data_IF_955546453926
#
_entry.id   IF_955546453926
#
_cell.length_a   1.000
_cell.length_b   1.000
_cell.length_c   1.000
_cell.angle_alpha   90.00
_cell.angle_beta   90.00
_cell.angle_gamma   90.00
#
_symmetry.space_group_name_H-M   'P 1'
#
loop_
_entity.id
_entity.type
_entity.pdbx_description
1 polymer ?
#
# COMPACT_ATOMS: atom_id res chain seq x y z
N UNK A 1 11.04 21.05 -0.20
CA UNK A 1 11.22 21.43 -1.71
C UNK A 1 11.01 19.81 -2.01
N UNK A 2 11.93 19.10 -1.35
CA UNK A 2 12.21 17.60 -2.17
C UNK A 2 10.68 16.46 -1.40
N UNK A 3 9.94 16.87 -0.65
CA UNK A 3 8.55 16.53 0.14
C UNK A 3 7.89 15.77 -1.19
N UNK A 4 7.09 16.96 -2.12
CA UNK A 4 6.30 17.42 -3.03
C UNK A 4 6.86 16.41 -3.79
N UNK A 5 7.90 16.20 -4.33
CA UNK A 5 8.30 15.55 -5.62
C UNK A 5 8.37 13.75 -5.31
N UNK A 6 8.45 13.35 -4.20
CA UNK A 6 8.20 12.17 -3.90
C UNK A 6 6.84 12.33 -3.58
N UNK A 7 5.77 12.81 -3.24
CA UNK A 7 4.19 12.66 -2.97
C UNK A 7 3.91 12.53 -4.93
N UNK A 8 4.23 13.36 -5.94
CA UNK A 8 4.05 13.12 -7.05
C UNK A 8 4.26 11.96 -7.95
N UNK A 9 5.84 11.36 -7.21
CA UNK A 9 6.36 10.21 -7.94
C UNK A 9 5.62 8.97 -7.41
N UNK A 10 4.61 8.64 -6.34
CA UNK A 10 3.89 7.83 -6.12
C UNK A 10 2.64 7.70 -6.40
N UNK A 11 2.57 9.19 -7.52
CA UNK A 11 0.87 9.08 -7.69
C UNK A 11 0.68 8.39 -8.60
N UNK A 12 -1.00 7.30 -8.98
CA UNK A 12 -0.50 6.32 -9.89
C UNK A 12 -2.06 7.29 -10.25
N UNK A 13 -2.34 7.44 -11.58
CA UNK A 13 -3.11 7.24 -12.74
C UNK A 13 -4.21 6.10 -12.93
N UNK A 14 -5.31 6.65 -11.96
CA UNK A 14 -6.13 6.23 -11.85
C UNK A 14 -7.54 6.78 -11.99
N UNK A 15 -8.32 5.93 -12.82
CA UNK A 15 -9.64 6.61 -13.28
C UNK A 15 -10.91 5.40 -12.54
N UNK A 16 -11.70 5.69 -11.55
CA UNK A 16 -12.59 5.14 -11.03
C UNK A 16 -13.85 5.06 -11.60
N UNK A 17 -14.13 3.94 -11.99
CA UNK A 17 -15.58 3.43 -13.29
C UNK A 17 -16.53 3.01 -12.40
N UNK A 18 -17.26 2.79 -11.48
CA UNK A 18 -17.98 1.93 -10.56
C UNK A 18 -17.30 1.01 -9.37
N UNK A 19 -17.23 -0.39 -9.59
CA UNK A 19 -16.21 -1.05 -8.91
C UNK A 19 -14.92 -1.33 -9.79
N UNK A 20 -14.62 -0.80 -10.94
CA UNK A 20 -13.29 -1.21 -11.25
C UNK A 20 -12.38 -0.13 -11.14
N UNK A 21 -10.98 -0.28 -10.85
CA UNK A 21 -10.18 0.79 -10.99
C UNK A 21 -9.33 0.61 -12.37
N UNK A 22 -8.92 1.73 -13.26
CA UNK A 22 -8.44 1.56 -14.28
C UNK A 22 -6.77 2.27 -14.48
N UNK A 23 -5.83 1.68 -14.24
CA UNK A 23 -4.76 2.11 -14.22
C UNK A 23 -4.17 2.49 -15.30
N UNK A 24 -3.51 3.46 -15.61
CA UNK A 24 -2.92 3.92 -16.75
C UNK A 24 -1.52 3.99 -16.51
N UNK A 25 -0.49 2.98 -16.61
CA UNK A 25 0.81 2.99 -16.84
C UNK A 25 1.32 3.22 -18.61
N UNK A 26 2.49 4.14 -18.40
CA UNK A 26 3.41 4.55 -18.60
C UNK A 26 4.59 3.41 -18.94
N UNK A 27 4.64 2.68 -20.29
CA UNK A 27 5.44 1.63 -21.39
C UNK A 27 7.47 2.26 -21.12
N UNK A 28 7.97 1.53 -20.80
CA UNK A 28 8.99 2.02 -20.10
C UNK A 28 9.71 1.97 -21.66
N UNK A 29 10.73 2.96 -22.36
CA UNK A 29 11.08 3.11 -23.75
C UNK A 29 12.17 2.10 -23.57
N UNK A 30 11.76 0.92 -24.35
CA UNK A 30 12.82 -0.41 -25.08
C UNK A 30 12.43 0.49 -26.65
N UNK A 31 13.45 1.51 -26.99
CA UNK A 31 13.97 1.29 -28.38
C UNK A 31 13.69 2.03 -29.49
N UNK A 32 13.93 3.37 -29.72
CA UNK A 32 14.08 3.82 -31.27
C UNK A 32 13.08 3.85 -31.66
N UNK A 33 12.00 4.57 -31.69
CA UNK A 33 11.19 5.13 -32.79
C UNK A 33 9.59 4.17 -32.79
N UNK A 34 8.38 4.39 -31.82
CA UNK A 34 7.45 4.07 -32.20
C UNK A 34 6.72 4.75 -30.82
N UNK A 35 5.14 4.93 -31.68
CA UNK A 35 3.98 5.22 -30.13
C UNK A 35 4.21 5.22 -28.66
N UNK A 36 3.90 5.77 -27.90
CA UNK A 36 4.17 5.59 -26.53
C UNK A 36 2.63 4.76 -26.33
N UNK A 37 3.01 3.78 -26.06
CA UNK A 37 2.27 2.49 -25.93
C UNK A 37 1.64 3.15 -24.34
N UNK A 38 0.53 3.41 -24.47
CA UNK A 38 -0.29 3.43 -22.70
C UNK A 38 -0.90 2.18 -22.29
N UNK A 39 -0.06 1.45 -21.84
CA UNK A 39 -0.78 -0.11 -21.15
C UNK A 39 -1.93 0.28 -19.49
N UNK A 40 -3.26 0.33 -19.99
CA UNK A 40 -4.22 0.41 -19.47
C UNK A 40 -4.54 -1.11 -18.14
N UNK A 41 -4.23 -1.36 -17.43
CA UNK A 41 -4.57 -2.14 -16.21
C UNK A 41 -5.72 -1.87 -15.59
N UNK A 42 -6.75 -3.13 -15.95
CA UNK A 42 -8.24 -2.92 -14.69
C UNK A 42 -8.16 -3.60 -13.90
N UNK A 43 -8.81 -3.37 -12.85
CA UNK A 43 -8.51 -3.36 -11.03
C UNK A 43 -9.92 -3.69 -10.83
N UNK A 44 -10.39 -5.26 -10.60
CA UNK A 44 -11.44 -4.89 -9.88
C UNK A 44 -11.68 -5.29 -8.42
N UNK A 45 -12.82 -4.26 -7.87
CA UNK A 45 -12.71 -4.46 -6.06
C UNK A 45 -12.95 -6.15 -5.86
N UNK A 46 -13.19 -7.03 -5.34
CA UNK A 46 -13.05 -8.60 -4.89
C UNK A 46 -14.09 -8.70 -3.39
N UNK A 47 -13.31 -8.35 -2.72
CA UNK A 47 -14.02 -8.30 -0.95
C UNK A 47 -13.07 -7.11 -0.29
N UNK A 48 -13.99 -7.12 0.50
CA UNK A 48 -13.57 -6.55 1.90
C UNK A 48 -12.64 -7.13 2.80
N UNK A 49 -11.71 -6.43 3.22
CA UNK A 49 -10.56 -7.35 4.05
C UNK A 49 -11.24 -6.63 5.34
N UNK A 50 -11.25 -5.52 5.99
CA UNK A 50 -11.62 -4.68 7.32
C UNK A 50 -12.12 -3.35 6.80
N UNK A 51 -12.37 -2.49 7.85
CA UNK A 51 -12.73 -1.15 7.55
C UNK A 51 -11.87 -0.09 6.84
N UNK A 52 -12.55 0.32 5.79
CA UNK A 52 -11.86 0.84 4.54
C UNK A 52 -10.22 0.45 3.83
N UNK A 53 -10.62 -1.27 3.99
CA UNK A 53 -9.95 -2.33 3.34
C UNK A 53 -10.33 -2.99 2.72
N UNK A 54 -9.47 -3.25 1.28
CA UNK A 54 -10.44 -3.95 0.11
C UNK A 54 -9.05 -4.71 -0.69
N UNK A 55 -9.57 -5.69 -1.35
CA UNK A 55 -8.78 -6.26 -2.59
C UNK A 55 -9.39 -6.22 -3.73
N UNK A 56 -8.27 -5.47 -4.42
CA UNK A 56 -8.43 -5.78 -5.72
C UNK A 56 -7.18 -6.62 -7.20
N UNK A 57 -7.81 -7.15 -7.90
CA UNK A 57 -7.36 -7.61 -8.31
C UNK A 57 -7.54 -7.39 -10.13
N UNK A 58 -6.39 -7.61 -10.73
CA UNK A 58 -5.63 -6.93 -12.21
C UNK A 58 -6.40 -8.61 -13.29
N UNK A 59 -6.59 -7.35 -14.21
CA UNK A 59 -6.93 -8.63 -15.28
C UNK A 59 -5.79 -9.86 -15.85
N UNK A 60 -4.63 -9.67 -15.13
CA UNK A 60 -3.77 -10.49 -15.40
C UNK A 60 -3.39 -11.25 -13.89
N UNK A 61 -4.46 -11.65 -12.42
CA UNK A 61 -4.22 -12.10 -11.70
C UNK A 61 -3.31 -11.68 -10.55
N UNK A 62 -2.90 -10.18 -10.63
CA UNK A 62 -2.25 -9.53 -9.55
C UNK A 62 -3.19 -9.01 -8.64
N UNK A 63 -2.70 -9.05 -7.53
CA UNK A 63 -3.42 -8.70 -5.90
C UNK A 63 -3.20 -7.69 -5.61
N UNK A 64 -3.71 -6.46 -4.55
CA UNK A 64 -3.18 -5.57 -4.03
C UNK A 64 -4.41 -5.20 -3.40
N UNK A 65 -3.85 -4.68 -2.14
CA UNK A 65 -4.29 -4.51 -1.06
C UNK A 65 -5.04 -2.80 -1.22
N UNK A 66 -6.25 -2.27 -1.07
CA UNK A 66 -6.13 -0.90 -1.19
C UNK A 66 -6.65 -0.36 -0.01
N UNK A 67 -6.00 0.77 0.98
CA UNK A 67 -6.87 1.15 2.41
C UNK A 67 -6.77 2.83 1.70
N UNK A 68 -8.24 3.19 2.27
CA UNK A 68 -8.91 4.37 2.04
C UNK A 68 -8.45 4.98 3.71
N UNK A 69 -8.25 6.36 3.09
CA UNK A 69 -8.49 7.25 4.26
C UNK A 69 -9.15 8.80 3.78
N UNK A 70 -9.94 9.47 4.82
CA UNK A 70 -11.14 10.15 4.39
C UNK A 70 -9.92 11.07 4.08
N UNK A 71 -10.09 12.31 3.03
CA UNK A 71 -8.60 13.17 2.86
C UNK A 71 -8.84 14.27 4.25
N UNK A 72 -9.88 14.64 4.43
CA UNK A 72 -9.87 15.12 5.74
C UNK A 72 -9.23 15.06 7.07
N UNK A 73 -9.04 13.71 7.25
CA UNK A 73 -8.21 12.87 8.01
C UNK A 73 -6.99 12.23 7.80
N UNK A 74 -6.41 12.68 6.87
CA UNK A 74 -4.89 12.53 6.08
C UNK A 74 -3.89 13.39 7.01
N UNK A 75 -3.39 12.62 8.40
CA UNK A 75 -2.23 13.22 8.75
C UNK A 75 -1.22 12.16 8.02
N UNK A 76 0.04 13.17 7.38
CA UNK A 76 1.80 12.84 6.93
C UNK A 76 1.96 11.34 7.69
N UNK A 77 2.04 10.87 8.35
CA UNK A 77 2.70 9.91 9.49
C UNK A 77 2.22 8.48 9.24
N UNK A 78 1.60 8.11 8.10
CA UNK A 78 1.43 6.69 8.18
C UNK A 78 2.45 6.11 7.15
N UNK A 79 3.81 5.61 8.11
CA UNK A 79 4.54 4.88 7.50
C UNK A 79 4.31 3.34 7.27
N UNK A 80 3.93 2.70 6.73
CA UNK A 80 3.48 1.45 5.96
C UNK A 80 4.63 0.39 5.96
N UNK A 81 4.28 -0.88 6.55
CA UNK A 81 5.64 -1.57 6.42
C UNK A 81 5.19 -2.71 5.15
N UNK A 82 4.44 -2.83 4.58
CA UNK A 82 3.85 -3.23 3.43
C UNK A 82 4.90 -2.75 1.91
N UNK A 83 5.15 -3.35 1.16
CA UNK A 83 5.43 -2.15 -0.46
C UNK A 83 4.82 -1.53 -0.85
N UNK A 84 4.90 -0.21 -0.77
CA UNK A 84 3.62 0.53 -1.21
C UNK A 84 3.87 0.52 -2.90
N UNK A 85 2.74 0.72 -3.47
CA UNK A 85 2.83 0.36 -4.73
C UNK A 85 2.79 2.12 -5.55
N UNK A 86 1.59 3.09 -4.50
CA UNK A 86 1.61 4.30 -4.92
C UNK A 86 -0.02 4.71 -4.66
N UNK A 87 -0.69 5.99 -4.71
CA UNK A 87 -1.73 6.37 -4.32
C UNK A 87 -2.59 6.81 -5.46
N UNK A 88 -4.00 6.98 -4.65
CA UNK A 88 -4.82 7.42 -6.12
C UNK A 88 -5.59 8.24 -5.19
N UNK A 89 -6.37 9.46 -6.22
CA UNK A 89 -7.64 9.71 -5.16
C UNK A 89 -9.00 9.23 -5.65
N UNK A 90 -9.53 9.15 -5.21
CA UNK A 90 -11.26 9.25 -5.22
C UNK A 90 -11.79 9.88 -4.26
N UNK A 91 -13.49 10.37 -4.83
CA UNK A 91 -14.25 11.71 -4.28
C UNK A 91 -13.72 11.66 -3.19
N UNK A 92 -13.85 11.46 -2.09
CA UNK A 92 -13.55 11.54 -0.64
C UNK A 92 -12.50 11.10 0.09
N UNK A 93 -11.69 10.15 -0.34
CA UNK A 93 -10.58 9.28 -0.25
C UNK A 93 -9.72 9.82 -0.85
N UNK A 94 -8.10 9.42 -0.15
CA UNK A 94 -6.88 9.09 -0.40
C UNK A 94 -7.49 7.54 -0.26
N UNK A 95 -6.99 7.11 -1.43
CA UNK A 95 -6.55 5.67 -1.85
C UNK A 95 -5.01 4.93 -1.55
N UNK A 96 -4.28 4.64 -1.01
CA UNK A 96 -3.21 3.72 -1.24
C UNK A 96 -3.22 2.34 -1.70
N UNK A 97 -2.45 1.74 -2.57
CA UNK A 97 -2.00 0.58 -2.79
C UNK A 97 -1.38 0.41 -2.35
N UNK A 98 -1.27 -1.12 -1.89
CA UNK A 98 -0.11 -2.00 -1.60
C UNK A 98 -0.14 -3.23 -1.37
N UNK A 99 0.92 -4.28 -1.06
CA UNK A 99 0.86 -5.13 -1.31
C UNK A 99 -0.24 -6.16 -0.63
N UNK A 100 -0.74 -7.28 -1.08
CA UNK A 100 -1.40 -7.84 -0.53
C UNK A 100 -1.16 -9.32 0.73
N UNK A 101 -0.81 -9.18 1.67
CA UNK A 101 -0.55 -10.06 2.73
C UNK A 101 -1.62 -11.22 2.53
N UNK A 102 -1.64 -12.59 2.50
CA UNK A 102 -3.10 -13.51 2.14
C UNK A 102 -2.87 -13.53 3.73
N UNK A 103 -1.93 -13.76 4.33
CA UNK A 103 -2.09 -14.39 6.08
C UNK A 103 -2.93 -13.47 6.84
N UNK A 104 -2.87 -11.72 5.88
CA UNK A 104 -3.41 -10.81 7.02
C UNK A 104 -2.33 -10.52 8.59
N UNK A 105 -3.70 -10.25 9.46
CA UNK A 105 -3.33 -9.63 10.68
C UNK A 105 -2.14 -10.87 11.45
N UNK A 106 -1.17 -10.44 12.19
CA UNK A 106 -0.22 -11.59 13.11
C UNK A 106 -0.97 -11.62 14.38
N UNK A 107 -2.09 -11.28 14.44
CA UNK A 107 -2.78 -11.81 15.79
C UNK A 107 -4.19 -12.97 15.27
N UNK A 108 -4.03 -13.05 13.82
CA UNK A 108 -5.32 -14.15 13.44
C UNK A 108 -4.44 -15.22 12.95
N UNK A 109 -3.05 -15.32 12.94
CA UNK A 109 -2.13 -16.09 12.32
C UNK A 109 -1.63 -17.35 13.19
N UNK A 110 -2.27 -16.87 14.72
CA UNK A 110 -1.75 -17.91 15.88
C UNK A 110 -3.06 -18.24 16.61
N UNK A 111 -3.61 -19.22 16.99
CA UNK A 111 -4.57 -19.52 17.03
C UNK A 111 -4.24 -20.26 18.92
N UNK A 112 -3.12 -20.62 18.96
CA UNK A 112 -1.86 -20.67 20.10
C UNK A 112 -0.68 -19.79 20.41
N UNK A 113 -0.42 -19.57 21.84
CA UNK A 113 0.54 -19.18 21.94
C UNK A 113 1.86 -19.99 21.11
N UNK A 114 2.57 -18.94 20.53
CA UNK A 114 3.54 -19.23 19.93
C UNK A 114 4.44 -19.53 20.97
N UNK A 115 6.09 -20.60 20.38
CA UNK A 115 6.87 -21.11 21.04
C UNK A 115 8.07 -19.50 21.12
N UNK A 116 8.53 -19.35 22.53
CA UNK A 116 9.23 -18.26 22.79
C UNK A 116 10.36 -18.30 21.41
N UNK A 117 10.75 -19.06 20.67
CA UNK A 117 11.66 -18.84 19.76
C UNK A 117 11.24 -18.68 18.72
N UNK A 118 10.56 -18.93 17.98
CA UNK A 118 9.31 -17.81 17.02
C UNK A 118 8.81 -16.76 17.59
N UNK A 119 8.86 -16.14 18.83
CA UNK A 119 7.79 -14.83 19.39
C UNK A 119 9.85 -13.87 19.11
N UNK A 120 10.45 -14.35 19.26
CA UNK A 120 11.72 -13.87 19.25
C UNK A 120 12.03 -13.03 17.90
N UNK A 121 12.18 -14.26 17.23
CA UNK A 121 12.55 -14.15 15.59
C UNK A 121 11.66 -13.19 14.90
N UNK A 122 9.98 -13.18 15.50
CA UNK A 122 8.82 -12.27 15.07
C UNK A 122 9.59 -10.76 15.51
N UNK A 123 9.79 -10.78 16.66
CA UNK A 123 10.40 -9.37 17.93
C UNK A 123 11.40 -9.04 16.99
N UNK A 124 12.44 -10.22 16.26
CA UNK A 124 13.93 -9.30 15.89
C UNK A 124 13.41 -8.61 14.54
N UNK A 125 12.40 -8.83 13.83
CA UNK A 125 12.13 -8.30 12.19
C UNK A 125 11.05 -7.26 12.65
N UNK A 126 11.07 -7.11 13.82
CA UNK A 126 9.56 -5.90 13.76
C UNK A 126 10.88 -5.40 14.58
N UNK A 127 11.96 -5.06 15.12
CA UNK A 127 12.37 -4.30 15.94
C UNK A 127 13.50 -3.88 14.61
N UNK A 128 13.98 -4.75 14.07
CA UNK A 128 15.09 -3.98 12.79
C UNK A 128 14.39 -3.45 11.83
N UNK A 129 12.76 -3.32 11.81
CA UNK A 129 11.84 -2.64 10.79
C UNK A 129 12.16 -1.44 11.23
N UNK A 130 11.59 -1.14 12.26
CA UNK A 130 11.03 0.14 13.48
C UNK A 130 12.63 0.63 13.29
N UNK A 131 13.55 -0.06 13.72
CA UNK A 131 14.64 0.94 13.80
C UNK A 131 15.15 1.41 12.14
N UNK A 132 15.03 1.27 11.21
CA UNK A 132 15.19 1.70 9.76
C UNK A 132 14.10 2.86 9.75
N UNK A 133 12.83 2.93 10.59
CA UNK A 133 11.68 3.91 10.59
C UNK A 133 12.62 5.02 11.13
N UNK A 134 13.09 4.60 12.55
CA UNK A 134 13.64 5.96 13.17
C UNK A 134 14.98 6.72 12.44
N UNK A 135 15.52 5.69 12.06
CA UNK A 135 16.00 6.37 10.77
C UNK A 135 16.29 6.97 9.94
N UNK A 136 14.77 7.09 9.27
CA UNK A 136 14.18 7.78 8.34
C UNK A 136 13.18 8.94 8.55
N UNK A 137 13.04 9.41 10.01
CA UNK A 137 12.95 10.80 10.32
C UNK A 137 12.31 10.46 11.89
N UNK A 138 12.26 12.14 12.35
CA UNK A 138 12.09 12.07 13.57
C UNK A 138 11.00 11.96 14.41
N UNK A 139 11.31 10.96 16.13
CA UNK A 139 10.23 10.17 16.74
C UNK A 139 9.28 11.69 17.69
N UNK A 140 8.23 11.90 17.04
CA UNK A 140 7.16 12.64 17.63
C UNK A 140 5.66 12.21 17.76
N UNK A 141 5.31 10.87 16.87
CA UNK A 141 3.89 10.57 17.06
C UNK A 141 4.22 8.71 17.12
N UNK A 142 4.82 8.33 17.46
CA UNK A 142 4.85 7.02 17.35
C UNK A 142 3.29 6.50 18.48
N UNK A 143 2.50 7.01 18.29
CA UNK A 143 1.21 6.27 19.24
C UNK A 143 -0.13 6.03 18.34
N UNK A 144 0.29 5.56 17.13
CA UNK A 144 -0.80 4.65 16.16
C UNK A 144 -0.50 3.81 15.27
N UNK A 145 0.80 3.20 15.20
CA UNK A 145 1.45 2.08 14.62
C UNK A 145 0.11 1.13 14.83
N UNK A 146 -0.89 0.93 14.24
CA UNK A 146 -1.36 -0.40 14.02
C UNK A 146 -0.93 -1.26 12.40
N UNK A 147 -0.02 -2.16 12.87
CA UNK A 147 0.18 -3.57 11.85
C UNK A 147 -1.13 -4.14 11.68
N UNK A 148 -1.40 -3.34 10.31
CA UNK A 148 -2.38 -4.48 9.64
C UNK A 148 -1.69 -5.91 9.25
#
# INVERSE_FOLDING_TARGET
MEDEDIVQRYKLNVSVLGDRNHEILRAPTEGRWREHGTVTKIWERRHALAQHVYLEESQFGELRAIKQVHWRDFKSDQTFFVQFFGWFLTQDYVSFAMEYCPLGDVSQCFETPVSEVMARDMCEKLLEGLGKLHEMGSPTEISSLRIY
#
